data_IF_241165219744
#
_entry.id   IF_241165219744
#
_cell.length_a   1.000
_cell.length_b   1.000
_cell.length_c   1.000
_cell.angle_alpha   90.00
_cell.angle_beta   90.00
_cell.angle_gamma   90.00
#
_symmetry.space_group_name_H-M   'P 1'
#
loop_
_entity.id
_entity.type
_entity.pdbx_description
1 polymer ?
#
# COMPACT_ATOMS: atom_id res chain seq x y z
N UNK A 1 -17.33 22.56 13.49
CA UNK A 1 -16.25 21.80 13.78
C UNK A 1 -16.11 20.78 14.44
N UNK A 2 -15.77 19.85 14.06
CA UNK A 2 -15.76 18.25 14.80
C UNK A 2 -14.98 18.44 15.88
N UNK A 3 -14.87 18.44 17.37
CA UNK A 3 -14.08 18.47 18.29
C UNK A 3 -12.83 16.97 17.73
N UNK A 4 -11.70 17.45 17.79
CA UNK A 4 -10.60 16.67 17.85
C UNK A 4 -10.61 15.74 19.39
N UNK A 5 -10.93 14.56 19.77
CA UNK A 5 -11.14 13.73 20.50
C UNK A 5 -9.54 13.07 20.71
N UNK A 6 -9.42 12.61 21.79
CA UNK A 6 -7.98 11.84 22.45
C UNK A 6 -8.36 10.25 21.68
N UNK A 7 -9.30 9.78 21.08
CA UNK A 7 -9.68 8.67 20.68
C UNK A 7 -9.28 9.18 18.99
N UNK A 8 -9.39 10.28 18.47
CA UNK A 8 -8.98 10.33 16.89
C UNK A 8 -7.50 10.70 16.94
N UNK A 9 -7.06 11.27 17.76
CA UNK A 9 -5.27 11.42 17.88
C UNK A 9 -5.02 10.13 18.03
N UNK A 10 -5.11 9.14 18.99
CA UNK A 10 -4.04 7.91 19.24
C UNK A 10 -4.38 6.88 17.54
N UNK A 11 -5.81 6.63 17.42
CA UNK A 11 -6.01 6.36 16.31
C UNK A 11 -5.01 6.40 14.98
N UNK A 12 -5.15 8.24 14.89
CA UNK A 12 -4.35 8.26 14.20
C UNK A 12 -2.68 7.92 13.90
N UNK A 13 -1.85 8.01 14.97
CA UNK A 13 -0.93 7.97 15.88
C UNK A 13 -0.31 6.68 15.03
N UNK A 14 -1.74 5.46 15.89
CA UNK A 14 -1.78 4.09 15.34
C UNK A 14 -1.42 3.76 13.97
N UNK A 15 -1.97 4.89 13.15
CA UNK A 15 -2.48 4.33 11.64
C UNK A 15 -1.04 4.88 11.10
N UNK A 16 -0.62 5.74 11.77
CA UNK A 16 0.82 6.27 11.30
C UNK A 16 1.93 5.43 11.51
N UNK A 17 2.47 4.66 12.80
CA UNK A 17 3.07 3.66 13.40
C UNK A 17 2.53 2.41 12.54
N UNK A 18 1.68 1.93 12.45
CA UNK A 18 1.39 0.54 11.22
C UNK A 18 1.57 0.66 9.88
N UNK A 19 1.40 1.98 9.01
CA UNK A 19 1.51 2.26 7.88
C UNK A 19 3.19 2.66 7.46
N UNK A 20 4.15 3.08 8.89
CA UNK A 20 5.46 3.26 9.02
C UNK A 20 6.03 1.26 8.91
N UNK A 21 5.74 1.10 9.67
CA UNK A 21 6.19 -0.64 10.08
C UNK A 21 5.55 -1.38 8.55
N UNK A 22 4.64 -1.23 7.86
CA UNK A 22 4.11 -2.03 7.08
C UNK A 22 5.36 -1.52 6.19
N UNK A 23 5.41 -0.30 5.43
CA UNK A 23 6.30 0.78 4.61
C UNK A 23 7.91 -0.13 4.96
N UNK A 24 8.40 -0.12 5.78
CA UNK A 24 9.78 -0.94 6.06
C UNK A 24 9.59 -1.91 5.81
N UNK A 25 8.48 -2.92 6.59
CA UNK A 25 8.63 -4.48 5.82
C UNK A 25 8.62 -4.25 4.68
N UNK A 26 7.86 -3.96 3.87
CA UNK A 26 7.99 -3.67 2.37
C UNK A 26 9.16 -3.87 1.82
N UNK A 27 9.98 -2.80 2.10
CA UNK A 27 11.01 -2.40 1.42
C UNK A 27 12.01 -3.13 2.23
N UNK A 28 12.14 -4.22 3.32
CA UNK A 28 13.31 -4.87 3.33
C UNK A 28 12.75 -6.29 2.72
N UNK A 29 11.74 -6.48 2.75
CA UNK A 29 11.55 -7.88 1.81
C UNK A 29 11.97 -7.67 0.37
N UNK A 30 11.91 -6.25 -0.58
CA UNK A 30 12.11 -5.96 -1.52
C UNK A 30 13.96 -5.86 -1.15
N UNK A 31 14.86 -5.52 -0.33
CA UNK A 31 15.78 -5.68 -0.29
C UNK A 31 16.17 -6.71 -0.41
N UNK A 32 16.06 -7.57 0.34
CA UNK A 32 15.99 -9.28 0.73
C UNK A 32 15.93 -9.85 -0.84
N UNK A 33 15.33 -10.19 -1.00
CA UNK A 33 14.67 -10.64 -2.45
C UNK A 33 15.83 -10.16 -3.92
N UNK A 34 16.07 -8.74 -3.89
CA UNK A 34 17.10 -8.00 -4.60
C UNK A 34 18.95 -8.13 -4.02
N UNK A 35 18.98 -8.82 -2.72
CA UNK A 35 20.28 -8.77 -1.81
C UNK A 35 21.05 -10.79 -2.65
N UNK A 36 20.45 -11.15 -3.71
CA UNK A 36 20.70 -12.21 -4.53
C UNK A 36 20.91 -12.16 -5.97
N UNK A 37 21.34 -10.80 -6.24
CA UNK A 37 21.35 -10.35 -7.64
C UNK A 37 22.13 -8.94 -7.45
N UNK A 38 22.93 -8.37 -8.80
CA UNK A 38 23.31 -7.16 -8.62
C UNK A 38 22.86 -6.03 -8.68
N UNK A 39 22.47 -5.20 -7.78
CA UNK A 39 21.79 -3.97 -7.70
C UNK A 39 22.04 -3.20 -8.48
N UNK A 40 21.40 -2.89 -9.23
CA UNK A 40 21.13 -1.56 -10.62
C UNK A 40 20.90 -0.43 -9.94
N UNK A 41 21.19 0.94 -10.19
CA UNK A 41 20.44 1.98 -9.75
C UNK A 41 18.89 1.94 -9.98
N UNK A 42 18.57 1.69 -11.16
CA UNK A 42 17.14 1.27 -11.48
C UNK A 42 16.03 0.36 -10.58
N UNK A 43 17.21 -0.56 -10.33
CA UNK A 43 16.79 -1.52 -9.01
C UNK A 43 16.12 -0.79 -7.73
N UNK A 44 17.37 -0.11 -7.20
CA UNK A 44 17.07 0.42 -6.00
C UNK A 44 16.12 1.43 -6.08
N UNK A 45 15.39 2.45 -6.96
CA UNK A 45 14.82 3.29 -7.41
C UNK A 45 13.02 2.20 -6.66
N UNK A 46 13.30 1.25 -7.69
CA UNK A 46 12.22 -0.09 -7.66
C UNK A 46 11.74 -0.39 -6.03
N UNK A 47 13.03 -0.86 -5.51
CA UNK A 47 12.64 -0.95 -3.91
C UNK A 47 12.09 -0.23 -3.35
N UNK A 48 12.61 1.53 -3.62
CA UNK A 48 11.98 2.60 -2.72
C UNK A 48 10.56 2.89 -2.94
N UNK A 49 10.16 2.57 -3.98
CA UNK A 49 8.74 3.14 -4.67
C UNK A 49 7.80 1.77 -3.96
N UNK A 50 8.44 0.33 -3.76
CA UNK A 50 7.42 -0.51 -3.26
C UNK A 50 7.24 0.21 -1.78
N UNK A 51 8.15 0.56 -1.22
CA UNK A 51 8.37 1.21 0.47
C UNK A 51 7.36 1.52 0.35
N UNK A 52 7.27 3.10 -0.27
CA UNK A 52 6.15 4.22 -0.17
C UNK A 52 4.64 3.26 -0.79
N UNK A 53 4.76 2.95 -1.74
CA UNK A 53 3.64 2.02 -2.16
C UNK A 53 2.91 1.45 -1.09
N UNK A 54 3.86 0.60 -0.24
CA UNK A 54 3.07 -0.27 0.84
C UNK A 54 2.88 0.55 2.27
N UNK A 55 3.69 2.00 2.28
CA UNK A 55 2.43 2.81 3.45
C UNK A 55 1.51 3.40 3.12
N UNK A 56 1.33 4.29 1.67
CA UNK A 56 -0.07 4.59 1.24
C UNK A 56 -1.14 3.22 1.31
N UNK A 57 -0.96 2.17 1.19
CA UNK A 57 -1.52 1.60 1.11
C UNK A 57 -2.48 0.91 2.29
N UNK A 58 -1.30 0.83 3.14
CA UNK A 58 -1.33 0.56 4.62
C UNK A 58 -2.38 1.43 5.54
N UNK A 59 -2.08 2.74 5.33
CA UNK A 59 -3.21 4.07 5.80
C UNK A 59 -4.26 4.11 5.10
N UNK A 60 -4.49 3.86 3.70
CA UNK A 60 -6.20 3.88 3.05
C UNK A 60 -6.67 2.41 3.59
N UNK A 61 -5.96 1.08 4.07
CA UNK A 61 -6.76 0.36 4.82
C UNK A 61 -6.98 0.56 5.58
N UNK A 62 -6.28 1.33 6.53
CA UNK A 62 -6.90 1.88 7.74
C UNK A 62 -7.83 2.40 8.26
N UNK A 63 -7.71 3.33 7.44
CA UNK A 63 -9.10 4.00 7.37
C UNK A 63 -10.41 3.64 6.71
N UNK A 64 -9.98 2.76 5.53
CA UNK A 64 -11.41 1.97 5.11
C UNK A 64 -11.74 1.03 5.74
N UNK A 65 -11.02 0.24 6.88
CA UNK A 65 -11.75 -0.09 7.85
C UNK A 65 -12.60 -0.11 8.61
N UNK A 66 -13.24 1.31 8.59
CA UNK A 66 -14.40 2.12 9.10
C UNK A 66 -15.35 1.46 8.80
N UNK A 67 -16.00 0.82 7.46
CA UNK A 67 -16.79 0.80 6.92
C UNK A 67 -17.51 -0.55 7.11
N UNK A 68 -16.09 -1.11 7.71
CA UNK A 68 -16.58 -2.75 7.89
C UNK A 68 -16.22 -2.87 9.97
N UNK A 69 -16.41 -2.32 10.01
CA UNK A 69 -16.14 -2.13 11.65
C UNK A 69 -16.98 -2.53 12.65
N UNK A 70 -18.39 -2.80 11.73
CA UNK A 70 -19.72 -3.47 12.51
C UNK A 70 -19.86 -4.99 12.01
N UNK A 71 -19.15 -5.52 11.04
CA UNK A 71 -19.27 -6.60 10.91
C UNK A 71 -19.06 -7.72 10.93
N UNK A 72 -18.82 -9.31 10.78
CA UNK A 72 -18.42 -10.87 11.91
C UNK A 72 -16.58 -10.50 11.16
N UNK A 73 -15.60 -10.51 11.75
CA UNK A 73 -14.88 -11.17 11.92
C UNK A 73 -13.95 -11.73 10.51
N UNK A 74 -14.28 -12.32 9.82
CA UNK A 74 -14.07 -12.63 8.28
C UNK A 74 -14.32 -11.48 7.32
N UNK A 75 -15.50 -10.82 7.65
CA UNK A 75 -15.76 -9.60 6.47
C UNK A 75 -14.66 -8.72 6.84
N UNK A 76 -13.91 -8.63 8.54
CA UNK A 76 -13.24 -7.53 8.75
C UNK A 76 -11.69 -7.92 8.50
N UNK A 77 -11.33 -9.18 8.10
CA UNK A 77 -10.14 -9.49 7.49
C UNK A 77 -10.37 -9.49 6.08
N UNK A 78 -11.13 -10.15 5.65
CA UNK A 78 -11.08 -10.05 4.14
C UNK A 78 -11.18 -8.78 3.31
N UNK A 79 -12.27 -7.62 3.66
CA UNK A 79 -11.98 -6.61 3.34
C UNK A 79 -10.99 -5.69 3.09
N UNK A 80 -10.16 -5.30 4.35
CA UNK A 80 -8.68 -4.79 4.65
C UNK A 80 -7.51 -5.40 3.79
N UNK A 81 -7.89 -6.82 3.03
CA UNK A 81 -6.53 -7.46 3.01
C UNK A 81 -7.03 -7.04 1.23
N UNK A 82 -8.07 -7.24 0.88
CA UNK A 82 -8.32 -6.71 -0.49
C UNK A 82 -8.08 -4.82 -0.69
N UNK A 83 -8.46 -4.15 0.17
CA UNK A 83 -7.37 -2.90 0.16
C UNK A 83 -6.69 -3.08 -0.32
N UNK A 84 -5.84 -3.50 0.69
CA UNK A 84 -4.23 -3.51 0.86
C UNK A 84 -4.13 -3.60 -0.58
N UNK A 85 -4.06 -4.98 -1.37
CA UNK A 85 -3.88 -5.80 -1.96
C UNK A 85 -3.97 -3.88 -3.79
N UNK A 86 -5.18 -4.36 -3.70
CA UNK A 86 -6.09 -3.11 -4.67
C UNK A 86 -5.41 -1.50 -4.30
N UNK A 87 -4.92 -0.77 -3.23
CA UNK A 87 -4.38 0.15 -3.17
C UNK A 87 -3.07 0.27 -3.27
N UNK A 88 -2.31 -0.98 -2.51
CA UNK A 88 -0.70 -1.34 -3.26
C UNK A 88 -0.59 -1.32 -5.10
N UNK A 89 -1.35 -2.19 -5.34
CA UNK A 89 -1.23 -2.51 -6.46
C UNK A 89 -1.19 -1.00 -7.50
N UNK A 90 -1.96 -0.10 -7.43
CA UNK A 90 -2.47 0.54 -7.46
C UNK A 90 -1.97 2.06 -7.39
N UNK A 91 -1.39 2.35 -6.02
CA UNK A 91 0.14 3.23 -5.50
C UNK A 91 1.20 3.00 -6.44
N UNK A 92 1.28 1.80 -5.89
CA UNK A 92 2.96 0.99 -7.20
C UNK A 92 3.25 1.27 -8.51
N UNK A 93 1.99 1.11 -8.86
CA UNK A 93 1.91 1.52 -10.63
C UNK A 93 2.23 3.29 -10.77
N UNK A 94 1.52 3.82 -9.75
CA UNK A 94 1.27 5.20 -10.40
C UNK A 94 2.38 5.79 -9.67
N UNK A 95 3.24 5.02 -8.59
CA UNK A 95 4.55 5.62 -8.34
C UNK A 95 5.78 5.30 -9.54
N UNK A 96 5.64 4.52 -9.72
CA UNK A 96 6.75 3.85 -10.78
C UNK A 96 6.29 4.88 -11.89
N UNK A 97 5.16 4.98 -12.90
CA UNK A 97 4.37 6.00 -13.52
C UNK A 97 5.78 7.31 -13.55
N UNK A 98 4.78 8.22 -12.43
CA UNK A 98 5.20 9.23 -12.00
C UNK A 98 6.98 9.08 -11.74
N UNK A 99 8.44 8.47 -11.38
CA UNK A 99 9.40 8.41 -11.23
C UNK A 99 9.95 7.96 -12.77
N UNK A 100 9.45 7.77 -13.92
CA UNK A 100 9.92 7.32 -15.20
C UNK A 100 9.78 8.43 -16.10
N UNK A 101 8.64 9.14 -15.35
CA UNK A 101 8.27 10.58 -16.31
C UNK A 101 9.29 11.99 -15.86
N UNK A 102 9.39 11.96 -14.35
CA UNK A 102 10.61 12.34 -14.14
C UNK A 102 11.62 12.50 -14.08
N UNK A 103 12.23 11.00 -14.21
CA UNK A 103 13.49 11.09 -14.50
C UNK A 103 14.23 10.76 -15.84
N UNK A 104 13.00 10.21 -16.43
CA UNK A 104 13.66 10.15 -18.34
C UNK A 104 12.33 10.56 -18.72
N UNK A 105 12.29 12.09 -18.56
CA UNK A 105 11.63 12.74 -19.53
C UNK A 105 11.86 12.95 -21.03
N UNK A 106 12.62 12.47 -21.58
CA UNK A 106 13.09 12.24 -23.10
C UNK A 106 12.72 11.61 -23.65
N UNK A 107 12.59 9.81 -22.62
CA UNK A 107 11.66 8.68 -23.23
C UNK A 107 10.22 8.60 -23.57
N UNK A 108 9.69 9.58 -22.51
CA UNK A 108 8.05 9.86 -22.29
C UNK A 108 7.65 10.51 -23.93
N UNK A 109 6.22 9.77 -24.23
CA UNK A 109 5.28 10.48 -25.47
C UNK A 109 4.46 11.37 -24.11
N UNK A 110 4.50 12.45 -24.34
CA UNK A 110 3.83 13.46 -23.78
C UNK A 110 2.30 13.60 -24.22
N UNK A 111 1.94 13.20 -25.13
CA UNK A 111 0.50 12.79 -25.59
C UNK A 111 -0.63 12.18 -24.73
N UNK A 112 -1.97 12.28 -24.68
CA UNK A 112 -2.74 11.93 -23.83
C UNK A 112 -2.84 10.54 -23.88
N UNK A 113 -2.56 10.47 -25.16
CA UNK A 113 -2.55 8.57 -25.65
C UNK A 113 -1.28 7.95 -25.23
N UNK A 114 0.08 8.62 -25.13
CA UNK A 114 1.29 8.28 -24.73
C UNK A 114 1.16 7.87 -22.82
N UNK A 115 0.87 8.62 -22.61
CA UNK A 115 0.72 9.03 -20.99
C UNK A 115 -0.24 7.44 -20.50
N UNK A 116 -1.75 7.64 -21.35
CA UNK A 116 -2.59 6.79 -21.09
C UNK A 116 -1.95 5.03 -21.25
N UNK A 117 -1.36 4.74 -21.95
CA UNK A 117 -0.43 3.87 -22.28
C UNK A 117 1.14 3.56 -20.90
N UNK A 118 1.24 4.25 -21.28
CA UNK A 118 2.48 4.71 -20.22
C UNK A 118 1.80 4.10 -18.90
N UNK A 119 1.34 4.57 -18.38
CA UNK A 119 0.28 4.47 -17.08
C UNK A 119 -0.19 3.35 -17.08
N UNK A 120 -0.67 1.93 -18.22
CA UNK A 120 -1.30 1.21 -18.32
C UNK A 120 0.08 -0.39 -17.88
N UNK A 121 0.90 0.57 -19.45
CA UNK A 121 1.96 -0.49 -18.89
C UNK A 121 2.89 -0.46 -17.63
N UNK A 122 3.17 0.53 -16.98
CA UNK A 122 3.45 0.77 -15.93
C UNK A 122 2.83 -0.02 -14.57
N UNK A 123 1.63 -0.19 -14.71
CA UNK A 123 0.57 -0.94 -13.94
C UNK A 123 1.14 -2.12 -14.07
N UNK A 124 1.33 -2.53 -14.73
CA UNK A 124 1.04 -3.97 -15.20
C UNK A 124 2.05 -4.43 -14.87
N UNK A 125 3.12 -3.88 -14.76
CA UNK A 125 4.85 -4.35 -14.81
C UNK A 125 4.93 -4.24 -13.44
N UNK A 126 4.35 -3.65 -13.07
CA UNK A 126 4.02 -3.56 -11.54
C UNK A 126 3.92 -4.49 -10.82
N UNK A 127 2.26 -4.81 -11.29
CA UNK A 127 1.75 -6.08 -10.79
C UNK A 127 2.64 -7.35 -11.35
N UNK A 128 3.25 -7.63 -12.45
CA UNK A 128 3.90 -8.69 -13.07
C UNK A 128 5.45 -8.78 -12.07
N UNK A 129 6.01 -7.66 -11.31
CA UNK A 129 7.39 -7.85 -10.65
C UNK A 129 6.63 -8.45 -9.51
N UNK A 130 5.39 -8.02 -8.91
CA UNK A 130 5.22 -8.20 -7.04
C UNK A 130 4.29 -9.91 -7.12
N UNK A 131 3.74 -10.20 -8.27
CA UNK A 131 3.08 -11.70 -8.46
C UNK A 131 3.61 -12.46 -8.93
N UNK A 132 4.45 -12.12 -10.38
CA UNK A 132 4.79 -13.41 -11.00
C UNK A 132 6.02 -14.27 -10.27
N UNK A 133 7.01 -13.60 -9.87
CA UNK A 133 7.52 -14.21 -8.55
C UNK A 133 7.20 -14.40 -7.29
N UNK A 134 6.34 -15.89 -6.94
CA UNK A 134 5.17 -15.89 -5.61
C UNK A 134 6.27 -15.45 -4.55
N UNK A 135 5.78 -13.84 -4.20
CA UNK A 135 7.02 -13.19 -2.39
C UNK A 135 6.05 -13.51 -1.74
N UNK A 136 6.39 -14.92 -1.47
CA UNK A 136 5.94 -15.57 -0.36
C UNK A 136 5.75 -14.14 1.36
N UNK A 137 6.55 -13.70 1.73
CA UNK A 137 6.73 -12.48 2.52
C UNK A 137 5.54 -11.55 2.31
N UNK A 138 5.89 -11.09 0.94
CA UNK A 138 4.71 -10.47 0.44
C UNK A 138 3.05 -10.88 1.08
N UNK A 139 2.86 -11.97 0.53
CA UNK A 139 1.51 -12.60 1.07
C UNK A 139 1.05 -12.38 2.12
N UNK A 140 2.68 -13.41 3.27
CA UNK A 140 2.49 -13.21 4.46
C UNK A 140 2.29 -11.74 5.14
N UNK A 141 3.22 -10.57 4.83
CA UNK A 141 2.93 -9.33 5.20
C UNK A 141 1.43 -8.83 4.88
N UNK A 142 0.53 -9.09 4.01
CA UNK A 142 -0.69 -8.63 3.57
C UNK A 142 -1.45 -9.23 4.21
N UNK A 143 -1.58 -10.75 4.62
CA UNK A 143 -2.17 -10.98 5.42
C UNK A 143 -2.27 -11.13 6.78
N UNK A 144 -0.79 -10.95 7.43
CA UNK A 144 -0.70 -10.12 8.83
C UNK A 144 -1.44 -8.56 9.31
N UNK A 145 -0.79 -7.67 7.84
CA UNK A 145 -1.76 -6.51 8.18
C UNK A 145 -2.90 -6.63 8.18
N UNK A 146 -3.27 -7.49 7.23
CA UNK A 146 -5.23 -7.57 7.21
C UNK A 146 -5.34 -8.31 8.65
N UNK A 147 -5.16 -9.12 9.40
CA UNK A 147 -5.31 -9.13 10.68
C UNK A 147 -4.90 -8.21 11.57
N UNK A 148 -4.21 -7.69 11.59
CA UNK A 148 -4.07 -6.58 12.52
C UNK A 148 -4.71 -5.68 12.36
N UNK A 149 -5.44 -4.80 11.29
CA UNK A 149 -6.51 -4.29 11.11
C UNK A 149 -7.96 -4.55 11.54
N UNK A 150 -7.94 -5.90 11.49
CA UNK A 150 -9.22 -6.64 11.76
C UNK A 150 -8.95 -6.37 13.53
N UNK A 151 -7.76 -6.43 14.09
CA UNK A 151 -8.04 -6.83 16.02
C UNK A 151 -8.05 -5.17 15.98
N UNK A 152 -6.83 -4.30 15.40
CA UNK A 152 -6.96 -3.08 16.34
C UNK A 152 -7.49 -2.22 15.56
N UNK A 153 -7.53 -1.81 13.96
CA UNK A 153 -8.38 -1.13 13.13
C UNK A 153 -9.80 -0.14 13.99
N UNK A 154 -9.61 1.43 13.21
CA UNK A 154 -10.39 2.30 14.17
C UNK A 154 -12.15 1.70 14.22
N UNK A 155 -12.53 1.51 15.35
CA UNK A 155 -13.99 1.24 15.38
C UNK A 155 -14.62 2.66 15.40
N UNK A 156 -15.20 2.51 14.87
CA UNK A 156 -16.38 3.53 15.60
C UNK A 156 -16.91 3.19 16.42
N UNK A 157 -17.23 3.88 17.80
CA UNK A 157 -18.35 3.78 19.06
C UNK A 157 -19.38 3.79 18.74
N UNK A 158 -20.15 2.11 18.97
CA UNK A 158 -21.86 2.39 18.53
C UNK A 158 -22.08 3.92 19.46
N UNK A 159 -22.67 4.30 17.90
CA UNK A 159 -23.90 5.89 18.79
C UNK A 159 -24.57 5.09 19.55
N UNK A 160 -24.95 5.41 20.95
CA UNK A 160 -25.81 4.69 22.35
C UNK A 160 -26.14 6.28 21.61
N UNK A 161 -28.00 5.92 20.90
CA UNK A 161 -28.80 6.81 20.93
C UNK A 161 -29.26 7.46 22.15
N UNK A 162 -28.77 7.95 22.95
CA UNK A 162 -29.33 9.08 23.73
C UNK A 162 -30.66 9.74 23.76
#
# INVERSE_FOLDING_TARGET
MEKLTFSKVVGFILAAAFAIVIGISTWALMVGDYMNTVMTEQTQHTIRIVGFAGLLAALVTWWCQRFVAHRGFLVRTLFPLFIFLVAFCSFGGFLRFVYIHAMYPSQADWSLSGLYGASVNDFYTFLLDMLLPPRLGFAALAVGAAIYVALFGTREPRTVEL
#
